data_IF_917833038235
#
_entry.id   IF_917833038235
#
_cell.length_a   1.000
_cell.length_b   1.000
_cell.length_c   1.000
_cell.angle_alpha   90.00
_cell.angle_beta   90.00
_cell.angle_gamma   90.00
#
_symmetry.space_group_name_H-M   'P 1'
#
loop_
_entity.id
_entity.type
_entity.pdbx_description
1 polymer ?
#
# COMPACT_ATOMS: atom_id res chain seq x y z
N UNK A 1 19.45 -11.17 -4.84
CA UNK A 1 19.41 -9.48 -6.00
C UNK A 1 20.07 -9.60 -6.43
N UNK A 2 21.51 -9.32 -6.01
CA UNK A 2 23.20 -9.76 -6.62
C UNK A 2 23.15 -11.05 -7.82
N UNK A 3 22.50 -12.17 -7.47
CA UNK A 3 22.74 -13.49 -8.34
C UNK A 3 22.20 -13.26 -9.28
N UNK A 4 20.87 -12.27 -9.09
CA UNK A 4 19.85 -12.24 -10.09
C UNK A 4 19.36 -11.19 -11.26
N UNK A 5 19.67 -9.59 -10.54
CA UNK A 5 19.90 -8.89 -10.50
C UNK A 5 21.32 -8.11 -11.49
N UNK A 6 22.11 -9.05 -11.02
CA UNK A 6 23.62 -8.27 -11.60
C UNK A 6 24.05 -6.89 -10.68
N UNK A 7 23.03 -6.56 -9.60
CA UNK A 7 23.52 -5.65 -9.02
C UNK A 7 24.69 -5.59 -7.58
N UNK A 8 25.27 -4.63 -7.85
CA UNK A 8 26.37 -4.84 -6.85
C UNK A 8 25.63 -5.09 -5.39
N UNK A 9 27.20 -5.50 -4.56
CA UNK A 9 26.50 -6.15 -3.10
C UNK A 9 26.00 -4.93 -2.51
N UNK A 10 26.66 -3.92 -2.33
CA UNK A 10 26.41 -2.63 -1.64
C UNK A 10 24.92 -2.28 -1.91
N UNK A 11 24.74 -2.18 -3.42
CA UNK A 11 23.14 -1.69 -3.69
C UNK A 11 22.22 -2.80 -3.57
N UNK A 12 22.42 -3.89 -3.34
CA UNK A 12 21.84 -5.17 -2.64
C UNK A 12 21.69 -4.93 -1.45
N UNK A 13 22.28 -4.82 -0.92
CA UNK A 13 21.90 -4.37 0.54
C UNK A 13 21.36 -3.41 1.10
N UNK A 14 21.42 -2.49 0.23
CA UNK A 14 20.45 -0.57 0.47
C UNK A 14 19.26 -1.25 0.01
N UNK A 15 19.61 -2.04 -1.21
CA UNK A 15 17.97 -2.12 -1.68
C UNK A 15 17.02 -3.03 -0.27
N UNK A 16 17.45 -4.27 0.15
CA UNK A 16 17.35 -5.03 1.34
C UNK A 16 16.27 -3.96 2.73
N UNK A 17 17.56 -3.23 2.79
CA UNK A 17 17.14 -2.27 4.20
C UNK A 17 15.70 -1.46 3.16
N UNK A 18 15.60 -1.14 2.10
CA UNK A 18 14.58 -0.72 2.15
C UNK A 18 13.06 -0.82 2.20
N UNK A 19 13.38 -2.27 1.58
CA UNK A 19 11.92 -3.12 1.70
C UNK A 19 11.26 -3.44 3.07
N UNK A 20 12.22 -3.51 4.12
CA UNK A 20 12.40 -3.48 5.69
C UNK A 20 11.46 -2.29 5.96
N UNK A 21 11.96 -1.04 5.51
CA UNK A 21 10.94 0.23 5.46
C UNK A 21 9.75 0.23 4.56
N UNK A 22 9.79 -0.15 4.09
CA UNK A 22 8.42 -0.37 2.93
C UNK A 22 7.26 -1.31 3.92
N UNK A 23 7.68 -2.33 4.63
CA UNK A 23 7.11 -3.50 5.68
C UNK A 23 6.53 -2.98 6.72
N UNK A 24 7.68 -1.48 7.71
CA UNK A 24 7.31 -0.96 8.50
C UNK A 24 6.02 0.02 8.50
N UNK A 25 6.23 0.72 7.19
CA UNK A 25 5.24 1.66 6.72
C UNK A 25 3.88 0.82 6.59
N UNK A 26 3.83 -0.17 5.94
CA UNK A 26 2.33 -0.87 5.74
C UNK A 26 2.26 -1.39 6.97
N UNK A 27 3.02 -1.83 8.00
CA UNK A 27 2.20 -2.21 9.38
C UNK A 27 1.59 -0.90 10.17
N UNK A 28 2.20 -0.06 10.02
CA UNK A 28 1.75 1.67 10.80
C UNK A 28 0.69 1.85 9.72
N UNK A 29 0.67 1.55 8.88
CA UNK A 29 -1.11 2.01 7.87
C UNK A 29 -1.92 1.28 7.92
N UNK A 30 -1.99 0.23 8.56
CA UNK A 30 -3.07 -1.01 8.92
C UNK A 30 -3.70 -0.44 10.03
N UNK A 31 -3.37 0.15 10.55
CA UNK A 31 -3.73 0.45 12.04
C UNK A 31 -4.24 2.00 12.22
N UNK A 32 -4.45 2.56 11.19
CA UNK A 32 -5.06 3.89 10.60
C UNK A 32 -5.89 4.06 9.73
N UNK A 33 -6.88 2.64 9.86
CA UNK A 33 -8.39 2.55 8.74
C UNK A 33 -9.24 2.67 9.72
N UNK A 34 -9.17 3.99 10.22
CA UNK A 34 -10.94 4.51 11.21
C UNK A 34 -11.72 5.29 9.79
N UNK A 35 -11.55 5.71 8.42
CA UNK A 35 -12.44 5.73 7.93
C UNK A 35 -12.75 7.30 7.55
N UNK A 36 -12.70 8.03 7.44
CA UNK A 36 -13.54 9.43 8.04
C UNK A 36 -15.19 9.98 7.56
N UNK A 37 -15.95 10.83 8.47
CA UNK A 37 -16.50 11.25 8.87
C UNK A 37 -16.85 12.92 8.16
N UNK A 38 -18.06 13.16 7.16
CA UNK A 38 -17.87 14.60 6.55
C UNK A 38 -19.36 14.67 6.76
N UNK A 39 -19.81 16.30 7.11
CA UNK A 39 -21.07 16.97 7.36
C UNK A 39 -21.55 16.87 5.89
N UNK A 40 -23.00 17.20 5.75
CA UNK A 40 -23.41 17.29 4.51
C UNK A 40 -24.15 19.24 4.64
N UNK A 41 -24.15 19.66 5.42
CA UNK A 41 -24.94 20.50 5.99
C UNK A 41 -24.51 21.53 4.75
N UNK A 42 -24.05 21.65 3.63
CA UNK A 42 -24.29 22.79 2.56
C UNK A 42 -25.30 22.73 1.96
N UNK A 43 -26.57 21.93 2.00
CA UNK A 43 -27.63 22.42 1.15
C UNK A 43 -28.73 22.02 2.43
N UNK A 44 -29.99 22.64 2.27
CA UNK A 44 -31.30 22.19 2.89
C UNK A 44 -31.40 20.85 3.29
N UNK A 45 -31.07 19.43 2.10
CA UNK A 45 -31.24 18.26 1.60
C UNK A 45 -30.19 17.60 2.68
N UNK A 46 -29.21 18.11 2.95
CA UNK A 46 -27.82 16.96 3.55
C UNK A 46 -28.12 17.59 5.16
N UNK A 47 -29.14 18.78 5.50
CA UNK A 47 -29.02 18.82 7.01
C UNK A 47 -29.08 18.00 8.21
N UNK A 48 -28.03 18.15 9.10
CA UNK A 48 -28.26 16.50 9.71
C UNK A 48 -27.95 15.88 9.59
N UNK A 49 -27.37 15.45 8.04
CA UNK A 49 -26.70 14.65 8.00
C UNK A 49 -24.90 14.24 7.78
N UNK A 50 -24.29 13.15 8.25
CA UNK A 50 -23.47 12.89 8.12
C UNK A 50 -22.88 11.28 6.68
N UNK A 51 -21.88 11.85 5.96
CA UNK A 51 -21.25 10.66 5.34
C UNK A 51 -20.19 10.07 6.08
N UNK A 52 -19.92 8.53 6.38
CA UNK A 52 -19.04 8.09 6.78
C UNK A 52 -18.59 7.62 5.35
N UNK A 53 -17.42 7.36 5.71
CA UNK A 53 -16.47 6.61 4.23
C UNK A 53 -15.26 5.66 5.28
N UNK A 54 -15.44 4.49 4.64
CA UNK A 54 -14.13 3.30 4.78
C UNK A 54 -13.61 2.53 3.44
N UNK A 55 -12.17 2.47 3.65
CA UNK A 55 -11.25 1.84 2.35
C UNK A 55 -12.00 0.16 2.67
N UNK A 56 -12.37 -0.43 1.16
CA UNK A 56 -12.85 -1.60 1.15
C UNK A 56 -11.56 -2.37 0.28
N UNK A 57 -11.46 -3.00 0.53
CA UNK A 57 -10.43 -4.45 -0.52
C UNK A 57 -11.43 -4.47 -2.02
N UNK A 58 -10.80 -4.09 -3.19
CA UNK A 58 -11.16 -4.55 -4.66
C UNK A 58 -11.60 -5.85 -4.78
N UNK A 59 -12.83 -5.62 -5.65
CA UNK A 59 -13.44 -7.18 -5.89
C UNK A 59 -12.07 -7.83 -6.81
N UNK A 60 -12.10 -8.99 -6.86
CA UNK A 60 -11.35 -10.30 -7.88
C UNK A 60 -10.03 -10.08 -7.09
N UNK A 61 -8.65 -10.08 -8.01
CA UNK A 61 -7.38 -10.39 -7.73
C UNK A 61 -6.09 -9.17 -8.24
N UNK A 62 -5.89 -8.56 -7.74
CA UNK A 62 -4.62 -7.64 -7.95
C UNK A 62 -3.33 -8.65 -9.11
N UNK A 63 -3.20 -7.89 -10.04
CA UNK A 63 -2.02 -8.46 -11.02
C UNK A 63 -0.90 -7.11 -10.75
N UNK A 64 0.47 -7.71 -10.57
CA UNK A 64 1.23 -7.01 -10.28
C UNK A 64 2.56 -6.99 -10.86
N UNK A 65 2.64 -6.36 -11.86
CA UNK A 65 3.90 -6.02 -12.60
C UNK A 65 5.08 -5.22 -12.35
N UNK A 66 6.25 -5.42 -12.15
CA UNK A 66 7.51 -4.80 -11.81
C UNK A 66 8.39 -4.71 -12.47
N UNK A 67 9.21 -3.49 -12.94
CA UNK A 67 10.22 -3.85 -13.48
C UNK A 67 11.39 -4.46 -12.67
N UNK A 68 12.84 -5.05 -13.89
CA UNK A 68 13.50 -5.76 -12.81
C UNK A 68 15.14 -5.07 -12.23
N UNK A 69 14.62 -3.60 -12.43
CA UNK A 69 16.01 -2.87 -11.90
C UNK A 69 16.05 -3.01 -10.24
N UNK A 70 15.04 -3.20 -9.81
CA UNK A 70 15.11 -3.00 -8.14
C UNK A 70 14.12 -4.04 -7.73
N UNK A 71 14.69 -5.42 -8.01
CA UNK A 71 14.12 -6.96 -7.96
C UNK A 71 12.64 -7.12 -6.98
N UNK A 72 13.77 -6.58 -5.80
CA UNK A 72 12.76 -6.52 -4.42
C UNK A 72 12.26 -6.05 -3.64
N UNK A 73 12.54 -4.72 -3.93
CA UNK A 73 12.16 -3.48 -3.60
C UNK A 73 10.71 -2.61 -4.52
N UNK A 74 10.63 -3.22 -5.58
CA UNK A 74 9.49 -3.16 -5.94
C UNK A 74 8.57 -3.77 -6.27
N UNK A 75 8.69 -4.91 -6.28
CA UNK A 75 7.44 -6.28 -5.46
C UNK A 75 7.25 -5.39 -3.91
N UNK A 76 8.14 -5.01 -3.25
CA UNK A 76 7.28 -4.83 -1.82
C UNK A 76 6.36 -3.26 -2.08
N UNK A 77 6.76 -2.62 -3.35
CA UNK A 77 6.23 -1.63 -3.17
C UNK A 77 4.18 -1.91 -3.87
N UNK A 78 4.30 -2.74 -4.22
CA UNK A 78 3.22 -3.58 -4.76
C UNK A 78 2.62 -4.27 -3.71
N UNK A 79 3.34 -5.62 -2.80
CA UNK A 79 2.75 -6.54 -2.32
C UNK A 79 2.26 -6.04 -1.12
N UNK A 80 2.94 -4.75 -0.50
CA UNK A 80 2.73 -4.43 1.40
C UNK A 80 1.65 -3.92 0.91
N UNK A 81 1.14 -2.53 0.38
CA UNK A 81 -0.19 -1.81 0.40
C UNK A 81 -1.35 -2.84 -0.30
N UNK A 82 -1.11 -3.85 -1.20
CA UNK A 82 -2.28 -4.83 -1.32
C UNK A 82 -2.26 -5.53 -0.28
N UNK A 83 -1.65 -6.47 0.52
CA UNK A 83 -2.12 -6.80 1.80
C UNK A 83 -2.65 -6.05 2.89
N UNK A 84 -1.63 -4.66 2.85
CA UNK A 84 -2.41 -3.87 4.07
C UNK A 84 -4.00 -3.80 3.89
N UNK A 85 -4.20 -3.74 2.29
CA UNK A 85 -5.59 -2.72 2.49
C UNK A 85 -6.49 -4.46 2.27
N UNK A 86 -6.29 -5.34 2.91
CA UNK A 86 -6.66 -6.73 2.67
C UNK A 86 -6.94 -7.41 1.16
N UNK A 87 -6.44 -6.80 0.30
CA UNK A 87 -6.53 -7.27 -0.91
C UNK A 87 -6.05 -8.68 -1.32
N UNK A 88 -6.77 -9.65 -2.40
CA UNK A 88 -5.80 -10.97 -3.07
C UNK A 88 -5.19 -10.57 -4.04
N UNK A 89 -3.69 -10.93 -4.01
CA UNK A 89 -2.54 -10.69 -5.10
C UNK A 89 -2.49 -11.74 -5.78
#
# INVERSE_FOLDING_TARGET
>A
ITAEAGLCHKDAIYEAGRVSDVLLFGANEVLKDDGQIFSCDLTPHGKKRRVYTQRSPLLGVISAITPFNHPMNQVAHKVVPSVATNNRM
#
